data_IF_177210780748
#
_entry.id   IF_177210780748
#
_cell.length_a   1.000
_cell.length_b   1.000
_cell.length_c   1.000
_cell.angle_alpha   90.00
_cell.angle_beta   90.00
_cell.angle_gamma   90.00
#
_symmetry.space_group_name_H-M   'P 1'
#
loop_
_entity.id
_entity.type
_entity.pdbx_description
1 polymer ?
#
# COMPACT_ATOMS: atom_id res chain seq x y z
N UNK A 1 -9.36 -17.23 -9.76
CA UNK A 1 -9.10 -18.78 -9.73
C UNK A 1 -7.76 -19.27 -10.07
N UNK A 2 -6.87 -20.57 -10.45
CA UNK A 2 -5.65 -20.93 -10.40
C UNK A 2 -4.54 -19.59 -11.33
N UNK A 3 -3.53 -19.70 -10.50
CA UNK A 3 -2.34 -19.48 -11.31
C UNK A 3 -1.78 -20.68 -11.93
N UNK A 4 -0.46 -21.04 -12.38
CA UNK A 4 1.03 -19.84 -12.30
C UNK A 4 1.38 -19.54 -13.84
N UNK A 5 2.96 -18.78 -13.51
CA UNK A 5 4.18 -18.29 -14.30
C UNK A 5 5.03 -17.74 -14.05
N UNK A 6 6.52 -17.96 -14.06
CA UNK A 6 7.30 -18.98 -14.54
C UNK A 6 9.05 -18.16 -14.31
N UNK A 7 9.93 -19.11 -14.13
CA UNK A 7 11.38 -18.62 -14.24
C UNK A 7 11.66 -17.72 -12.83
N UNK A 8 13.25 -17.60 -12.36
CA UNK A 8 14.32 -18.86 -13.20
C UNK A 8 15.00 -19.35 -11.82
N UNK A 9 16.12 -20.20 -12.83
CA UNK A 9 17.26 -20.74 -11.52
C UNK A 9 18.75 -20.06 -12.17
N UNK A 10 19.89 -20.52 -11.57
CA UNK A 10 20.03 -21.83 -11.65
C UNK A 10 20.81 -22.42 -10.61
N UNK A 11 21.71 -23.38 -11.09
CA UNK A 11 22.16 -24.70 -10.30
C UNK A 11 23.97 -24.09 -10.27
N UNK A 12 24.12 -24.84 -9.44
CA UNK A 12 26.02 -25.45 -9.65
C UNK A 12 26.15 -26.76 -9.36
N UNK A 13 26.69 -27.56 -10.34
CA UNK A 13 27.03 -29.14 -10.19
C UNK A 13 28.39 -29.40 -9.58
N UNK A 14 28.90 -30.52 -8.76
CA UNK A 14 29.25 -31.88 -9.59
C UNK A 14 29.64 -32.99 -8.89
N UNK A 15 28.38 -34.24 -8.98
CA UNK A 15 29.05 -35.86 -8.99
C UNK A 15 29.61 -36.35 -8.02
N UNK A 16 29.30 -37.60 -7.71
CA UNK A 16 30.03 -38.68 -7.05
C UNK A 16 30.99 -39.51 -8.13
N UNK A 17 32.06 -39.95 -7.22
CA UNK A 17 33.21 -41.49 -7.12
C UNK A 17 32.78 -42.15 -8.69
N UNK A 18 33.78 -42.18 -9.27
CA UNK A 18 34.51 -43.50 -9.79
C UNK A 18 35.37 -45.10 -8.82
N UNK A 19 35.07 -46.11 -9.45
CA UNK A 19 35.94 -47.49 -8.73
C UNK A 19 36.54 -48.21 -9.91
N UNK A 20 37.77 -47.72 -10.30
CA UNK A 20 38.40 -48.51 -11.23
C UNK A 20 39.56 -49.81 -10.23
N UNK A 21 39.47 -51.08 -10.68
CA UNK A 21 39.72 -52.14 -10.50
C UNK A 21 41.33 -52.46 -11.20
N UNK A 22 42.06 -52.83 -10.72
CA UNK A 22 42.96 -54.05 -11.93
C UNK A 22 44.08 -54.51 -10.89
N UNK A 23 44.63 -55.65 -11.01
CA UNK A 23 44.71 -56.32 -10.39
C UNK A 23 46.75 -57.35 -11.19
N UNK A 24 47.46 -57.38 -9.62
CA UNK A 24 48.90 -57.94 -10.19
C UNK A 24 49.89 -58.21 -11.05
N UNK A 25 50.84 -59.17 -10.54
CA UNK A 25 51.49 -59.38 -9.22
C UNK A 25 52.30 -59.08 -9.78
N UNK A 26 53.84 -59.43 -8.89
CA UNK A 26 54.72 -60.69 -8.36
C UNK A 26 55.33 -60.45 -7.42
N UNK A 27 56.18 -61.08 -6.33
CA UNK A 27 56.97 -61.37 -5.28
C UNK A 27 58.42 -60.94 -5.70
N UNK A 28 59.47 -60.77 -5.00
CA UNK A 28 59.88 -62.02 -3.82
C UNK A 28 60.07 -61.28 -2.61
N UNK A 29 60.25 -62.16 -1.39
CA UNK A 29 60.71 -61.29 -0.08
C UNK A 29 61.72 -62.54 0.23
N UNK A 30 62.89 -61.81 1.13
CA UNK A 30 63.86 -62.72 2.23
C UNK A 30 63.53 -61.95 3.34
N UNK A 31 64.83 -62.63 4.54
CA UNK A 31 64.51 -62.09 5.64
C UNK A 31 65.84 -61.09 5.98
N UNK A 32 65.42 -60.41 7.33
CA UNK A 32 66.30 -59.79 8.68
C UNK A 32 68.00 -59.65 8.40
N UNK A 33 68.01 -58.45 8.80
CA UNK A 33 69.08 -57.90 9.33
C UNK A 33 68.91 -57.11 10.78
N UNK A 34 69.69 -56.60 11.55
CA UNK A 34 69.58 -55.57 12.79
C UNK A 34 70.27 -54.56 12.51
N UNK A 35 70.09 -53.21 12.94
CA UNK A 35 71.12 -52.39 13.45
C UNK A 35 70.72 -50.70 13.42
N UNK A 36 71.28 -49.86 14.18
CA UNK A 36 70.80 -49.77 15.56
C UNK A 36 71.43 -47.93 15.85
N UNK A 37 71.15 -47.77 17.06
CA UNK A 37 71.40 -46.55 17.61
C UNK A 37 70.86 -45.15 17.56
N UNK A 38 70.95 -44.13 18.16
CA UNK A 38 70.91 -43.78 19.39
C UNK A 38 70.07 -42.45 19.56
N UNK A 39 69.79 -42.12 20.78
CA UNK A 39 69.79 -40.74 21.70
C UNK A 39 69.27 -39.35 20.94
N UNK A 40 68.86 -38.40 21.59
CA UNK A 40 68.84 -38.46 23.03
C UNK A 40 67.84 -36.58 23.41
N UNK A 41 66.67 -36.55 24.17
CA UNK A 41 65.91 -37.42 25.13
C UNK A 41 64.40 -37.19 24.84
N UNK A 42 63.80 -37.06 25.59
CA UNK A 42 63.63 -36.75 27.31
C UNK A 42 62.52 -35.32 27.29
N UNK A 43 61.72 -35.60 28.43
CA UNK A 43 61.78 -36.61 29.52
C UNK A 43 60.16 -36.61 30.11
N UNK A 44 59.67 -37.80 30.88
CA UNK A 44 60.12 -38.66 32.04
C UNK A 44 59.97 -40.26 32.11
N UNK A 45 60.59 -40.45 32.89
CA UNK A 45 61.31 -42.62 32.88
C UNK A 45 59.91 -43.15 33.37
N UNK A 46 59.96 -43.97 32.78
CA UNK A 46 59.83 -45.42 33.05
C UNK A 46 60.90 -46.83 32.27
N UNK A 47 61.53 -47.25 32.81
CA UNK A 47 62.47 -48.09 31.69
C UNK A 47 62.06 -49.47 31.45
N UNK A 48 62.32 -49.25 29.96
CA UNK A 48 62.36 -50.61 29.32
C UNK A 48 62.73 -52.09 29.68
N UNK A 49 62.00 -53.00 30.24
CA UNK A 49 62.14 -54.45 30.43
C UNK A 49 63.60 -55.39 29.61
N UNK A 50 64.64 -54.76 29.37
CA UNK A 50 65.36 -54.86 28.57
C UNK A 50 67.08 -55.66 28.79
N UNK A 51 67.54 -55.80 30.26
CA UNK A 51 68.32 -55.23 30.75
C UNK A 51 68.84 -56.48 31.51
N UNK A 52 67.84 -57.33 32.06
CA UNK A 52 67.82 -58.20 32.68
C UNK A 52 68.22 -59.67 32.42
N UNK A 53 68.69 -59.64 31.37
CA UNK A 53 68.75 -61.21 30.66
C UNK A 53 70.52 -61.12 30.40
N UNK A 54 71.72 -60.74 31.17
CA UNK A 54 72.87 -60.53 30.90
C UNK A 54 73.79 -61.96 31.88
N UNK A 55 73.16 -62.80 32.78
CA UNK A 55 73.63 -63.77 33.41
C UNK A 55 72.74 -64.95 33.45
N UNK A 56 72.66 -66.51 33.61
CA UNK A 56 74.30 -66.89 33.69
C UNK A 56 73.68 -68.28 33.09
N UNK A 57 74.41 -68.46 31.86
CA UNK A 57 74.59 -69.49 30.86
C UNK A 57 75.90 -70.68 31.44
N UNK A 58 75.41 -71.42 32.57
CA UNK A 58 76.10 -72.14 33.00
C UNK A 58 75.57 -73.79 33.64
N UNK A 59 74.89 -73.90 33.40
CA UNK A 59 73.73 -75.17 33.35
C UNK A 59 73.01 -75.30 32.13
N UNK A 60 73.24 -76.26 31.54
CA UNK A 60 73.08 -76.72 30.13
C UNK A 60 71.30 -77.08 30.19
N UNK A 61 70.41 -76.02 30.00
CA UNK A 61 69.05 -76.45 30.51
C UNK A 61 68.62 -75.20 29.17
N UNK A 62 68.50 -76.37 28.05
CA UNK A 62 67.73 -75.53 26.35
C UNK A 62 66.19 -74.88 26.39
N UNK A 63 66.21 -73.88 26.25
CA UNK A 63 64.56 -73.24 26.02
C UNK A 63 63.96 -73.59 24.74
N UNK A 64 63.21 -74.34 23.67
CA UNK A 64 62.67 -74.21 22.89
C UNK A 64 61.47 -73.33 22.55
N UNK A 65 61.61 -72.42 21.73
CA UNK A 65 60.43 -71.63 21.55
C UNK A 65 59.26 -72.01 20.41
N UNK A 66 58.15 -72.23 20.82
CA UNK A 66 57.32 -72.16 19.42
C UNK A 66 55.91 -71.11 19.84
N UNK A 67 56.05 -70.49 18.49
CA UNK A 67 54.54 -69.80 17.66
C UNK A 67 53.76 -70.04 17.72
N UNK A 68 52.83 -69.86 18.32
CA UNK A 68 51.64 -70.58 18.33
C UNK A 68 50.06 -69.33 17.66
N UNK A 69 50.87 -68.38 16.69
CA UNK A 69 50.31 -67.29 16.53
C UNK A 69 49.00 -67.96 14.76
N UNK A 70 49.19 -68.46 15.13
CA UNK A 70 48.05 -69.47 13.82
C UNK A 70 46.78 -70.11 14.09
N UNK A 71 46.08 -70.13 15.53
CA UNK A 71 45.08 -70.15 15.65
C UNK A 71 44.33 -69.53 16.01
N UNK A 72 43.02 -69.10 14.66
CA UNK A 72 41.69 -67.75 14.95
C UNK A 72 40.65 -68.22 15.57
N UNK A 73 40.46 -67.82 16.67
CA UNK A 73 39.52 -68.07 17.22
C UNK A 73 38.97 -66.71 16.97
N UNK A 74 37.51 -66.41 16.42
CA UNK A 74 36.68 -65.62 15.62
C UNK A 74 35.59 -64.93 16.68
N UNK A 75 35.22 -63.88 17.08
CA UNK A 75 34.00 -63.46 17.74
C UNK A 75 34.09 -62.34 17.72
N UNK A 76 32.87 -61.58 17.28
CA UNK A 76 32.65 -60.78 16.33
C UNK A 76 32.11 -59.63 17.06
N UNK A 77 33.29 -59.26 17.34
CA UNK A 77 32.86 -57.91 18.81
C UNK A 77 34.40 -56.70 18.76
N UNK A 78 35.19 -56.78 17.35
CA UNK A 78 35.92 -55.00 17.30
C UNK A 78 37.16 -55.39 18.02
N UNK A 79 37.24 -56.43 19.08
CA UNK A 79 38.61 -55.85 19.94
C UNK A 79 39.34 -56.96 20.16
N UNK A 80 40.68 -56.62 19.57
CA UNK A 80 41.59 -58.11 19.50
C UNK A 80 42.06 -58.15 20.67
N UNK A 81 41.57 -59.41 21.55
CA UNK A 81 41.94 -59.79 23.03
C UNK A 81 43.39 -60.98 22.81
N UNK A 82 44.71 -60.52 22.73
CA UNK A 82 46.13 -61.28 22.97
C UNK A 82 45.78 -62.08 24.33
N UNK A 83 45.83 -63.37 24.07
CA UNK A 83 46.01 -64.53 25.16
C UNK A 83 47.60 -65.08 25.34
N UNK A 84 48.26 -65.15 25.87
CA UNK A 84 49.88 -65.45 26.02
C UNK A 84 49.58 -66.97 26.19
N UNK A 85 50.14 -68.17 25.92
CA UNK A 85 50.03 -69.39 26.32
C UNK A 85 51.56 -70.02 27.21
N UNK A 86 51.79 -69.53 27.94
CA UNK A 86 53.02 -70.35 28.54
C UNK A 86 53.22 -71.85 28.91
N UNK A 87 54.05 -72.40 28.10
CA UNK A 87 54.10 -74.07 28.00
C UNK A 87 55.96 -74.42 28.47
N UNK A 88 55.97 -74.41 29.87
CA UNK A 88 57.23 -75.05 30.24
C UNK A 88 57.32 -76.52 30.88
N UNK A 89 58.73 -76.78 29.86
CA UNK A 89 58.78 -78.31 30.25
C UNK A 89 60.31 -78.69 30.92
N UNK A 90 60.35 -79.26 32.24
CA UNK A 90 61.59 -79.06 32.42
C UNK A 90 62.17 -80.78 32.89
N UNK A 91 63.63 -80.81 32.21
CA UNK A 91 63.80 -82.06 32.19
C UNK A 91 64.85 -82.06 33.39
N UNK A 92 65.00 -83.25 34.48
CA UNK A 92 65.52 -83.16 35.37
C UNK A 92 66.85 -84.05 35.27
N UNK A 93 68.12 -84.13 34.26
CA UNK A 93 68.90 -84.40 33.85
C UNK A 93 70.39 -83.97 34.45
N UNK A 94 70.59 -84.49 35.97
CA UNK A 94 71.94 -83.76 37.03
C UNK A 94 72.34 -83.95 38.30
N UNK A 95 71.56 -84.85 38.82
CA UNK A 95 71.59 -84.38 39.85
C UNK A 95 72.29 -86.12 40.67
N UNK A 96 73.22 -86.49 40.54
CA UNK A 96 73.55 -87.89 41.26
C UNK A 96 74.67 -87.56 41.99
N UNK A 97 73.75 -88.24 43.08
CA UNK A 97 74.41 -87.90 44.85
C UNK A 97 73.48 -87.37 45.87
N UNK A 98 72.43 -87.10 45.55
CA UNK A 98 71.92 -86.81 46.34
C UNK A 98 70.35 -87.69 46.83
N UNK A 99 70.23 -88.24 48.44
CA UNK A 99 69.24 -89.21 48.73
C UNK A 99 68.08 -88.68 47.75
N UNK A 100 67.16 -90.08 47.70
CA UNK A 100 65.81 -89.80 47.45
C UNK A 100 64.51 -88.91 48.20
N UNK A 101 64.88 -88.81 49.36
CA UNK A 101 63.87 -87.81 49.86
C UNK A 101 64.00 -86.27 49.72
N UNK A 102 65.49 -86.18 49.76
CA UNK A 102 66.04 -84.77 49.13
C UNK A 102 65.21 -84.52 47.79
N UNK A 103 65.23 -85.10 46.31
CA UNK A 103 64.90 -85.33 45.48
C UNK A 103 63.75 -84.94 45.76
N UNK A 104 62.70 -86.11 46.12
CA UNK A 104 61.62 -85.72 46.77
C UNK A 104 60.40 -84.33 47.20
N UNK A 105 61.17 -83.86 47.97
CA UNK A 105 60.79 -82.64 49.08
C UNK A 105 61.29 -80.77 47.84
N UNK A 106 62.55 -81.38 47.34
CA UNK A 106 62.80 -80.32 46.11
C UNK A 106 61.78 -80.30 45.00
N UNK A 107 61.31 -81.52 44.49
CA UNK A 107 60.18 -81.27 43.23
C UNK A 107 58.88 -80.53 43.95
N UNK A 108 58.29 -81.38 45.57
CA UNK A 108 57.17 -80.50 45.67
C UNK A 108 57.59 -79.24 46.16
N UNK A 109 58.58 -78.78 46.68
CA UNK A 109 58.74 -77.58 46.43
C UNK A 109 59.01 -76.39 45.58
N UNK A 110 59.72 -77.50 44.59
CA UNK A 110 59.28 -76.44 43.42
C UNK A 110 57.42 -76.34 42.58
N UNK A 111 57.11 -77.51 43.31
CA UNK A 111 55.65 -77.44 42.55
C UNK A 111 54.76 -76.51 43.37
N UNK A 112 55.04 -76.41 44.72
CA UNK A 112 54.37 -75.33 45.19
C UNK A 112 54.70 -73.91 45.12
N UNK A 113 56.01 -73.76 44.77
CA UNK A 113 55.97 -72.76 44.31
C UNK A 113 56.02 -71.86 42.88
N UNK A 114 55.21 -73.07 42.09
CA UNK A 114 55.31 -72.96 40.38
C UNK A 114 53.87 -72.73 41.07
N UNK A 115 52.59 -73.08 41.99
CA UNK A 115 51.34 -72.65 42.18
C UNK A 115 50.95 -71.40 42.94
N UNK A 116 52.09 -71.17 43.83
CA UNK A 116 51.98 -69.78 43.88
C UNK A 116 52.97 -68.99 42.82
N UNK A 117 53.37 -69.18 42.37
CA UNK A 117 53.72 -67.96 41.03
C UNK A 117 52.61 -67.79 40.30
N UNK A 118 52.03 -69.06 40.06
CA UNK A 118 50.96 -69.10 38.87
C UNK A 118 49.58 -68.60 39.16
N UNK A 119 49.02 -68.37 40.78
CA UNK A 119 47.86 -68.17 41.47
C UNK A 119 48.52 -66.59 41.86
N UNK A 120 49.70 -66.38 42.19
CA UNK A 120 49.90 -64.85 41.74
C UNK A 120 49.99 -63.78 40.80
N UNK A 121 50.37 -63.81 39.30
CA UNK A 121 50.18 -63.84 38.10
C UNK A 121 48.25 -63.49 37.76
N UNK A 122 47.90 -64.89 37.88
CA UNK A 122 46.20 -64.52 38.23
C UNK A 122 45.89 -63.58 38.62
N UNK A 123 45.89 -63.25 39.88
CA UNK A 123 45.32 -61.96 40.77
C UNK A 123 46.07 -60.98 40.67
N UNK A 124 47.18 -60.85 39.70
CA UNK A 124 47.58 -59.78 39.41
C UNK A 124 47.25 -59.08 38.22
N UNK A 125 46.57 -60.70 36.98
CA UNK A 125 46.02 -59.74 36.40
C UNK A 125 44.18 -60.17 36.41
N UNK A 126 44.11 -60.41 37.54
CA UNK A 126 42.36 -59.95 37.74
C UNK A 126 41.91 -59.06 38.30
N UNK A 127 42.76 -58.13 39.20
CA UNK A 127 42.61 -56.87 39.35
C UNK A 127 41.98 -56.85 41.20
N UNK A 128 42.56 -57.45 41.68
CA UNK A 128 41.94 -56.66 43.53
C UNK A 128 41.25 -57.67 43.99
N UNK A 129 41.93 -59.05 44.58
CA UNK A 129 41.63 -60.16 45.65
C UNK A 129 42.43 -59.77 47.23
N UNK A 130 41.78 -60.01 48.11
CA UNK A 130 42.28 -60.09 49.19
C UNK A 130 42.73 -61.07 49.32
N UNK A 131 44.19 -61.46 50.10
CA UNK A 131 45.46 -62.44 50.23
C UNK A 131 44.40 -63.48 51.58
N UNK A 132 43.90 -64.24 51.44
CA UNK A 132 43.38 -65.01 51.96
C UNK A 132 44.59 -65.85 51.93
N UNK A 133 45.59 -65.92 53.48
CA UNK A 133 46.82 -67.15 53.46
C UNK A 133 45.85 -68.22 54.48
N UNK A 134 45.56 -69.05 54.08
CA UNK A 134 45.23 -70.61 55.48
C UNK A 134 46.59 -70.62 55.55
N UNK A 135 46.86 -71.63 56.83
CA UNK A 135 47.99 -71.99 56.93
C UNK A 135 47.58 -73.80 56.26
N UNK A 136 48.35 -74.22 55.76
CA UNK A 136 48.33 -76.12 55.96
C UNK A 136 48.76 -76.80 57.22
N UNK A 137 47.41 -77.48 57.46
CA UNK A 137 47.31 -78.78 58.43
C UNK A 137 47.08 -79.91 57.55
N UNK A 138 47.74 -81.36 57.74
CA UNK A 138 47.54 -82.09 57.22
C UNK A 138 46.32 -83.61 56.87
N UNK A 139 45.36 -83.24 57.13
CA UNK A 139 44.64 -84.04 57.65
C UNK A 139 43.48 -84.47 56.10
N UNK A 140 44.33 -84.87 54.98
CA UNK A 140 43.49 -85.71 54.21
C UNK A 140 42.92 -85.00 52.76
N UNK A 141 42.73 -85.77 51.98
CA UNK A 141 42.42 -84.99 50.64
C UNK A 141 41.21 -84.71 50.29
N UNK A 142 40.38 -84.71 51.11
CA UNK A 142 39.06 -84.52 51.15
C UNK A 142 38.67 -82.88 51.57
N UNK A 143 39.87 -81.83 52.49
CA UNK A 143 39.91 -80.78 52.79
C UNK A 143 40.44 -80.05 51.84
N UNK A 144 41.25 -80.21 50.74
CA UNK A 144 41.61 -79.65 49.34
C UNK A 144 40.83 -78.94 48.44
N UNK A 145 39.87 -79.94 48.27
CA UNK A 145 38.94 -79.77 47.48
C UNK A 145 37.31 -79.12 48.01
N UNK A 146 37.38 -79.19 49.33
CA UNK A 146 36.23 -77.57 49.57
C UNK A 146 37.01 -76.57 49.85
N UNK A 147 38.46 -76.70 49.92
CA UNK A 147 38.86 -75.23 50.34
C UNK A 147 39.34 -74.62 48.79
N UNK A 148 39.02 -75.29 48.07
CA UNK A 148 39.46 -74.93 46.20
C UNK A 148 38.15 -74.55 45.91
N UNK A 149 36.81 -75.20 46.20
CA UNK A 149 35.08 -74.90 46.00
C UNK A 149 34.71 -74.22 46.41
N UNK A 150 35.17 -73.60 47.73
CA UNK A 150 34.37 -72.41 48.49
C UNK A 150 35.10 -71.40 48.44
N UNK A 151 36.44 -70.61 47.26
CA UNK A 151 37.18 -70.33 47.08
C UNK A 151 36.59 -69.73 45.77
N UNK A 152 36.57 -70.78 44.87
CA UNK A 152 35.83 -70.47 43.41
C UNK A 152 34.20 -70.15 43.16
N UNK A 153 33.11 -70.41 44.47
CA UNK A 153 32.72 -70.14 44.14
C UNK A 153 32.45 -68.35 44.87
N UNK A 154 32.83 -68.43 45.77
CA UNK A 154 33.37 -66.55 46.53
C UNK A 154 34.36 -65.80 45.07
N UNK A 155 34.75 -66.40 44.75
CA UNK A 155 35.25 -65.58 43.25
C UNK A 155 33.95 -65.05 42.21
N UNK A 156 33.20 -66.20 41.73
CA UNK A 156 32.30 -66.59 40.55
C UNK A 156 31.18 -65.58 41.43
N UNK A 157 30.75 -65.96 43.08
CA UNK A 157 29.82 -64.68 43.70
C UNK A 157 30.22 -63.43 43.53
N UNK A 158 31.88 -62.68 43.83
CA UNK A 158 32.24 -61.63 43.98
C UNK A 158 32.39 -61.45 42.60
N UNK A 159 32.53 -62.16 41.46
CA UNK A 159 32.24 -61.35 39.80
C UNK A 159 31.14 -61.32 39.50
N UNK A 160 30.36 -62.29 39.91
CA UNK A 160 28.30 -61.81 40.00
C UNK A 160 27.97 -60.12 40.61
N UNK A 161 28.60 -60.58 41.59
CA UNK A 161 27.93 -58.97 42.57
C UNK A 161 28.56 -57.99 41.97
N UNK A 162 29.81 -57.66 41.62
CA UNK A 162 30.71 -56.79 40.95
C UNK A 162 30.24 -56.05 39.81
N UNK A 163 29.79 -57.79 38.59
CA UNK A 163 29.11 -57.35 37.55
C UNK A 163 27.79 -56.73 37.79
N UNK A 164 26.73 -57.44 38.49
CA UNK A 164 25.73 -56.44 38.75
C UNK A 164 25.57 -55.51 39.20
N UNK A 165 26.56 -55.39 40.22
CA UNK A 165 26.41 -53.95 40.78
C UNK A 165 26.88 -52.71 39.39
N UNK A 166 27.95 -53.03 38.99
CA UNK A 166 28.36 -52.43 37.50
C UNK A 166 27.48 -52.07 36.69
N UNK A 167 26.15 -53.19 36.81
CA UNK A 167 25.12 -52.93 35.47
C UNK A 167 23.79 -52.31 36.02
N UNK A 168 23.67 -51.85 38.10
CA UNK A 168 22.94 -51.58 38.25
C UNK A 168 23.85 -50.05 38.50
N UNK A 169 24.98 -49.20 38.07
CA UNK A 169 25.11 -48.42 38.09
C UNK A 169 25.03 -47.82 37.05
N UNK A 170 25.41 -48.25 35.82
CA UNK A 170 25.14 -47.95 34.35
C UNK A 170 23.77 -47.97 34.08
N UNK A 171 22.62 -48.83 34.37
CA UNK A 171 21.00 -48.39 34.66
C UNK A 171 20.95 -47.49 35.21
N UNK A 172 21.20 -47.42 36.58
CA UNK A 172 21.23 -46.06 37.05
C UNK A 172 21.41 -44.44 36.51
N UNK A 173 22.64 -44.47 36.28
CA UNK A 173 23.17 -43.60 35.09
C UNK A 173 22.52 -43.21 33.93
N UNK A 174 22.32 -44.14 33.10
CA UNK A 174 21.34 -44.26 32.13
C UNK A 174 19.78 -43.76 32.79
N UNK A 175 18.93 -43.92 33.93
CA UNK A 175 17.81 -43.82 34.04
C UNK A 175 17.80 -42.03 34.28
N UNK A 176 19.16 -41.96 35.38
CA UNK A 176 19.17 -40.39 35.38
C UNK A 176 19.27 -39.66 34.21
N UNK A 177 19.89 -39.78 33.20
CA UNK A 177 20.28 -39.54 32.39
C UNK A 177 19.24 -39.15 31.56
N UNK A 178 18.45 -39.97 31.72
CA UNK A 178 16.95 -40.25 30.44
C UNK A 178 16.08 -39.20 31.08
N UNK A 179 15.85 -39.04 32.53
CA UNK A 179 15.07 -38.21 33.41
C UNK A 179 15.54 -36.63 33.17
N UNK A 180 16.90 -36.45 33.16
CA UNK A 180 17.19 -35.50 33.12
C UNK A 180 17.11 -35.06 31.63
N UNK A 181 17.44 -35.71 30.40
CA UNK A 181 16.61 -35.19 29.39
C UNK A 181 15.46 -35.20 29.14
N UNK A 182 14.12 -36.18 30.17
CA UNK A 182 12.75 -35.42 29.58
C UNK A 182 12.91 -34.18 30.42
N UNK A 183 12.78 -33.61 31.53
CA UNK A 183 12.95 -32.69 32.31
C UNK A 183 13.63 -31.47 31.88
N UNK A 184 14.67 -31.72 30.86
CA UNK A 184 14.97 -30.39 29.93
C UNK A 184 14.02 -30.30 28.76
N UNK A 185 13.46 -31.45 27.85
CA UNK A 185 12.32 -31.36 26.91
C UNK A 185 10.57 -30.93 27.29
N UNK A 186 10.25 -31.46 28.72
CA UNK A 186 9.56 -30.61 29.12
C UNK A 186 9.62 -29.40 29.70
N UNK A 187 10.68 -29.21 30.13
CA UNK A 187 11.38 -27.55 29.69
C UNK A 187 10.97 -27.02 28.78
N UNK A 188 11.97 -27.20 27.49
CA UNK A 188 11.67 -26.65 26.59
C UNK A 188 10.37 -26.59 25.68
N UNK A 189 9.33 -27.62 25.83
CA UNK A 189 7.75 -27.24 25.24
C UNK A 189 7.26 -26.72 26.21
N UNK A 190 7.66 -26.58 27.77
CA UNK A 190 6.85 -25.18 28.59
C UNK A 190 7.70 -23.80 28.03
N UNK A 191 8.10 -23.76 27.89
CA UNK A 191 9.24 -22.42 27.54
C UNK A 191 8.42 -22.16 25.80
N UNK A 192 8.63 -23.12 24.81
CA UNK A 192 7.92 -22.54 23.87
C UNK A 192 6.37 -22.46 24.03
N UNK A 193 5.74 -23.22 24.69
CA UNK A 193 4.40 -22.88 25.28
C UNK A 193 4.17 -20.99 25.38
N UNK A 194 4.74 -20.67 26.92
CA UNK A 194 5.30 -19.44 26.80
C UNK A 194 5.13 -18.22 25.87
N UNK A 195 6.31 -18.74 25.04
CA UNK A 195 7.05 -18.06 24.14
C UNK A 195 5.60 -17.69 23.17
N UNK A 196 5.30 -19.26 22.61
CA UNK A 196 3.77 -18.77 21.76
C UNK A 196 2.90 -18.21 22.16
N UNK A 197 2.78 -18.34 23.42
CA UNK A 197 1.04 -17.48 24.10
C UNK A 197 1.38 -15.91 24.35
N UNK A 198 3.12 -15.29 24.59
CA UNK A 198 3.33 -14.09 24.71
C UNK A 198 3.52 -13.84 22.91
N UNK A 199 3.88 -14.44 22.22
CA UNK A 199 3.85 -13.85 20.38
C UNK A 199 2.13 -13.77 20.50
N UNK A 200 1.53 -14.68 20.52
CA UNK A 200 0.11 -14.39 20.34
C UNK A 200 -0.27 -13.19 21.19
N UNK A 201 -0.40 -13.23 22.15
CA UNK A 201 -0.46 -12.22 23.16
C UNK A 201 0.09 -10.61 22.51
N UNK A 202 1.87 -10.71 22.01
CA UNK A 202 1.69 -9.38 21.15
C UNK A 202 1.06 -9.05 19.87
N UNK A 203 0.94 -9.84 18.82
CA UNK A 203 0.06 -10.41 17.68
C UNK A 203 -1.56 -9.72 17.87
N UNK A 204 -2.04 -9.68 19.11
CA UNK A 204 -2.97 -9.15 19.41
C UNK A 204 -2.78 -7.78 20.17
N UNK A 205 -2.08 -8.00 20.97
CA UNK A 205 -2.18 -6.11 21.12
C UNK A 205 -1.10 -5.51 19.98
N UNK A 206 -0.98 -5.65 19.55
CA UNK A 206 -0.32 -5.03 18.30
C UNK A 206 -2.15 -4.50 17.15
N UNK A 207 -2.99 -5.50 16.98
CA UNK A 207 -4.19 -5.61 16.40
C UNK A 207 -4.71 -4.90 16.82
N UNK A 208 -5.02 -4.74 18.14
CA UNK A 208 -5.94 -3.60 19.13
C UNK A 208 -5.52 -2.50 19.00
N UNK A 209 -3.62 -2.28 19.02
CA UNK A 209 -3.47 -0.78 19.03
C UNK A 209 -3.82 -0.29 17.84
N UNK A 210 -3.87 -1.21 16.40
CA UNK A 210 -4.00 -0.66 14.81
C UNK A 210 -5.66 -0.69 14.78
N UNK A 211 -6.56 -1.33 15.88
CA UNK A 211 -7.85 -1.12 15.57
C UNK A 211 -7.82 0.58 16.38
N UNK A 212 -7.47 0.73 17.49
CA UNK A 212 -7.52 2.30 18.16
C UNK A 212 -7.20 3.15 17.01
N UNK A 213 -6.19 2.80 16.39
CA UNK A 213 -5.53 4.20 15.52
C UNK A 213 -6.41 4.58 14.48
N UNK A 214 -7.23 3.50 14.24
CA UNK A 214 -8.43 3.05 12.79
C UNK A 214 -9.50 3.91 13.02
N UNK A 215 -9.90 3.61 14.55
CA UNK A 215 -10.95 4.29 14.83
C UNK A 215 -10.94 5.46 15.05
N UNK A 216 -9.77 6.30 15.72
CA UNK A 216 -9.01 7.94 16.17
C UNK A 216 -9.51 8.89 14.85
N UNK A 217 -8.81 7.55 13.56
CA UNK A 217 -8.67 8.07 12.23
C UNK A 217 -10.04 8.46 11.41
N UNK A 218 -11.48 7.41 12.50
CA UNK A 218 -12.50 7.32 11.33
C UNK A 218 -13.10 8.66 12.21
N UNK A 219 -13.43 8.28 13.68
CA UNK A 219 -13.78 9.53 14.92
C UNK A 219 -13.69 11.10 14.00
N UNK A 220 -12.39 11.35 13.23
CA UNK A 220 -11.66 12.65 13.09
C UNK A 220 -12.23 12.95 11.20
N UNK A 221 -12.79 11.66 10.40
CA UNK A 221 -12.95 12.37 9.53
C UNK A 221 -14.70 12.11 9.66
N UNK A 222 -15.23 11.75 10.52
CA UNK A 222 -16.78 11.94 11.05
C UNK A 222 -17.01 13.17 11.26
N UNK A 223 -15.81 13.95 11.91
CA UNK A 223 -15.53 14.72 12.96
C UNK A 223 -16.13 16.38 11.26
N UNK A 224 -14.88 16.09 10.40
CA UNK A 224 -14.59 16.77 8.95
C UNK A 224 -15.73 16.98 8.16
N UNK A 225 -16.34 15.42 7.71
CA UNK A 225 -17.83 15.48 7.33
C UNK A 225 -18.84 15.83 7.92
N UNK A 226 -19.07 15.79 8.94
CA UNK A 226 -20.02 16.45 9.82
C UNK A 226 -20.01 18.04 9.71
N UNK A 227 -18.68 18.93 10.08
CA UNK A 227 -18.72 20.21 9.32
C UNK A 227 -18.64 20.54 8.34
N UNK A 228 -17.94 19.70 7.06
CA UNK A 228 -18.85 20.15 5.42
C UNK A 228 -19.92 19.77 5.02
N UNK A 229 -20.81 19.53 6.00
CA UNK A 229 -22.33 18.86 5.87
C UNK A 229 -23.07 20.45 6.15
N UNK A 230 -22.56 20.86 7.22
CA UNK A 230 -23.08 21.89 8.02
C UNK A 230 -22.77 22.84 6.57
N UNK A 231 -21.60 22.78 6.74
CA UNK A 231 -21.12 24.36 5.42
C UNK A 231 -21.89 24.18 4.12
N UNK A 232 -22.50 23.04 3.77
CA UNK A 232 -23.27 22.84 2.40
C UNK A 232 -24.57 22.56 2.75
N UNK A 233 -25.43 23.03 3.96
CA UNK A 233 -26.64 23.32 4.48
C UNK A 233 -26.70 24.90 4.57
N UNK A 234 -25.81 25.22 4.99
CA UNK A 234 -25.48 26.78 4.92
C UNK A 234 -25.86 27.44 3.83
N UNK A 235 -24.97 26.76 2.90
CA UNK A 235 -24.76 27.58 1.32
C UNK A 235 -26.06 26.76 0.02
N UNK A 236 -26.57 25.86 0.75
CA UNK A 236 -27.38 25.74 0.08
C UNK A 236 -28.93 26.32 0.58
N UNK A 237 -28.75 26.56 2.06
CA UNK A 237 -30.01 28.05 2.68
C UNK A 237 -29.55 29.57 1.87
N UNK A 238 -28.13 29.88 1.67
CA UNK A 238 -28.42 31.02 0.97
C UNK A 238 -28.22 31.18 -0.67
N UNK A 239 -28.43 30.19 -0.98
CA UNK A 239 -28.90 30.17 -2.99
C UNK A 239 -30.42 29.19 -3.13
N UNK A 240 -30.97 29.35 -1.70
CA UNK A 240 -32.37 29.68 -1.81
C UNK A 240 -32.84 30.78 -1.58
N UNK A 241 -32.34 31.62 -0.37
CA UNK A 241 -32.29 33.23 0.03
C UNK A 241 -32.18 33.77 -1.64
N UNK A 242 -31.02 33.93 -2.17
CA UNK A 242 -30.83 34.45 -3.16
C UNK A 242 -32.19 34.19 -4.46
N UNK A 243 -32.55 32.90 -4.97
CA UNK A 243 -33.21 32.26 -5.87
C UNK A 243 -34.93 33.35 -5.68
N UNK A 244 -34.98 33.20 -3.81
CA UNK A 244 -36.55 33.67 -3.84
C UNK A 244 -36.35 35.21 -4.28
N UNK A 245 -34.97 36.32 -4.01
CA UNK A 245 -34.69 37.24 -4.37
C UNK A 245 -34.81 37.45 -5.69
N UNK A 246 -34.43 36.45 -6.61
CA UNK A 246 -34.50 36.49 -8.07
C UNK A 246 -35.97 36.15 -8.82
N UNK A 247 -36.69 35.46 -8.38
CA UNK A 247 -38.04 35.25 -8.18
C UNK A 247 -38.85 37.06 -7.95
N UNK A 248 -38.79 37.37 -7.23
CA UNK A 248 -39.05 38.92 -6.62
C UNK A 248 -38.96 39.60 -7.91
N UNK A 249 -37.25 39.90 -8.44
CA UNK A 249 -37.03 40.80 -9.04
C UNK A 249 -37.69 40.16 -10.57
N UNK A 250 -38.28 39.01 -11.06
CA UNK A 250 -38.39 39.06 -12.25
C UNK A 250 -39.78 38.89 -12.61
N UNK A 251 -40.48 39.29 -10.94
CA UNK A 251 -41.94 39.61 -10.76
C UNK A 251 -41.95 41.00 -11.72
N UNK A 252 -40.50 41.54 -11.20
CA UNK A 252 -41.10 43.41 -11.51
C UNK A 252 -40.79 43.27 -12.47
N UNK A 253 -39.37 43.12 -12.95
CA UNK A 253 -38.79 43.16 -14.29
C UNK A 253 -40.18 42.98 -15.61
N UNK A 254 -40.41 41.72 -14.89
CA UNK A 254 -42.26 41.69 -15.75
C UNK A 254 -43.03 42.38 -16.17
N UNK A 255 -43.56 43.25 -14.38
CA UNK A 255 -44.46 44.06 -14.38
C UNK A 255 -43.16 45.59 -15.56
N UNK A 256 -42.86 45.60 -15.17
CA UNK A 256 -42.20 46.35 -16.32
C UNK A 256 -41.92 46.57 -17.64
N UNK A 257 -41.88 45.57 -18.08
CA UNK A 257 -41.74 45.11 -19.77
C UNK A 257 -43.66 44.79 -20.26
N UNK A 258 -44.35 44.73 -19.34
CA UNK A 258 -45.78 44.94 -19.32
C UNK A 258 -45.99 46.62 -19.67
N UNK A 259 -45.38 47.23 -18.33
CA UNK A 259 -45.73 48.88 -18.53
C UNK A 259 -45.11 49.38 -19.61
N UNK A 260 -44.09 48.86 -20.05
CA UNK A 260 -43.05 49.58 -21.24
C UNK A 260 -44.06 49.01 -22.70
N UNK A 261 -44.61 48.33 -22.81
CA UNK A 261 -45.48 47.61 -23.79
C UNK A 261 -46.24 48.39 -23.93
N UNK A 262 -47.29 48.48 -22.71
CA UNK A 262 -48.52 50.10 -23.08
C UNK A 262 -47.93 50.99 -23.14
N UNK A 263 -46.64 51.79 -22.86
CA UNK A 263 -46.21 53.05 -23.65
C UNK A 263 -46.00 53.23 -24.72
N UNK A 264 -45.16 52.02 -25.16
CA UNK A 264 -44.83 52.45 -26.56
C UNK A 264 -45.87 52.13 -27.62
N UNK A 265 -47.29 51.61 -27.32
CA UNK A 265 -48.35 51.44 -27.93
C UNK A 265 -49.10 52.57 -28.23
N UNK A 266 -49.02 53.68 -26.97
CA UNK A 266 -49.77 54.87 -26.61
C UNK A 266 -49.23 56.03 -27.56
N UNK A 267 -47.71 55.68 -27.01
CA UNK A 267 -46.70 56.74 -28.10
C UNK A 267 -46.85 56.73 -29.52
N UNK A 268 -47.00 55.13 -29.90
CA UNK A 268 -47.05 54.95 -31.58
C UNK A 268 -48.87 55.31 -31.99
N UNK A 269 -49.75 55.43 -31.28
CA UNK A 269 -50.69 55.90 -31.83
C UNK A 269 -51.04 57.33 -31.63
N UNK A 270 -50.32 58.00 -30.57
CA UNK A 270 -50.02 59.36 -30.57
C UNK A 270 -48.90 60.26 -31.60
N UNK A 271 -48.82 59.52 -32.28
CA UNK A 271 -47.21 59.40 -33.79
C UNK A 271 -48.05 58.97 -34.79
N UNK A 272 -48.90 58.52 -34.89
CA UNK A 272 -50.26 57.82 -36.03
C UNK A 272 -51.05 59.39 -35.82
N UNK A 273 -51.42 59.86 -34.50
CA UNK A 273 -52.33 60.99 -34.93
C UNK A 273 -51.79 62.33 -34.98
N UNK A 274 -50.17 62.34 -35.14
CA UNK A 274 -49.51 63.74 -35.64
C UNK A 274 -49.24 63.73 -36.82
N UNK A 275 -48.90 61.91 -37.35
CA UNK A 275 -48.36 62.19 -39.08
C UNK A 275 -50.31 62.49 -39.53
N UNK A 276 -51.46 62.08 -38.96
CA UNK A 276 -52.52 62.33 -39.68
C UNK A 276 -52.66 63.86 -40.00
N UNK A 277 -52.48 64.85 -38.53
CA UNK A 277 -52.72 66.02 -38.44
C UNK A 277 -51.62 67.05 -39.14
N UNK A 278 -50.43 66.28 -39.37
CA UNK A 278 -49.75 67.34 -40.43
C UNK A 278 -50.00 66.85 -41.82
N UNK A 279 -50.70 65.68 -42.59
CA UNK A 279 -50.86 65.09 -43.71
C UNK A 279 -52.32 66.56 -43.79
N UNK A 280 -53.14 66.34 -43.00
CA UNK A 280 -54.44 67.75 -42.80
C UNK A 280 -53.89 69.04 -42.77
N UNK A 281 -52.99 69.51 -42.36
CA UNK A 281 -52.14 70.74 -42.38
C UNK A 281 -51.10 71.00 -43.57
N UNK A 282 -51.28 69.97 -44.30
CA UNK A 282 -50.38 69.64 -45.73
C UNK A 282 -51.07 70.36 -46.86
N UNK A 283 -52.42 69.40 -46.43
CA UNK A 283 -53.79 69.94 -47.47
C UNK A 283 -54.30 70.92 -47.07
N UNK A 284 -54.45 71.66 -46.06
CA UNK A 284 -55.28 72.98 -46.01
C UNK A 284 -54.43 73.88 -46.86
N UNK A 285 -52.83 73.75 -46.16
CA UNK A 285 -51.65 74.80 -46.85
C UNK A 285 -52.13 74.76 -48.46
N UNK A 286 -52.36 73.53 -49.40
CA UNK A 286 -52.60 74.03 -50.44
C UNK A 286 -53.40 74.54 -51.35
N UNK A 287 -54.59 74.21 -50.12
CA UNK A 287 -55.90 75.11 -50.75
C UNK A 287 -55.33 76.76 -50.20
N UNK A 288 -55.11 77.24 -49.67
CA UNK A 288 -54.17 78.51 -48.99
C UNK A 288 -53.25 78.86 -50.14
N UNK A 289 -52.44 78.09 -50.76
CA UNK A 289 -51.46 78.56 -52.01
C UNK A 289 -52.58 78.59 -52.77
N UNK A 290 -53.17 78.16 -53.31
CA UNK A 290 -53.83 77.78 -54.92
C UNK A 290 -55.25 79.29 -55.04
N UNK A 291 -55.60 79.43 -52.91
CA UNK A 291 -55.92 80.65 -53.14
C UNK A 291 -55.27 82.27 -53.36
N UNK A 292 -54.04 82.01 -52.74
CA UNK A 292 -53.35 82.98 -52.90
C UNK A 292 -52.87 82.82 -54.61
N UNK A 293 -52.46 82.32 -55.25
CA UNK A 293 -52.64 82.11 -56.89
C UNK A 293 -53.49 83.09 -57.49
N UNK A 294 -54.48 82.94 -57.29
CA UNK A 294 -56.03 83.22 -57.38
C UNK A 294 -55.70 85.28 -57.09
N UNK A 295 -55.71 85.04 -55.50
CA UNK A 295 -55.32 86.94 -55.61
C UNK A 295 -54.05 87.39 -56.72
N UNK A 296 -53.06 87.05 -56.76
CA UNK A 296 -52.06 87.02 -57.48
C UNK A 296 -52.76 87.41 -58.80
N UNK A 297 -53.10 86.99 -59.85
CA UNK A 297 -53.42 86.81 -60.84
C UNK A 297 -54.71 87.81 -60.73
N UNK A 298 -55.89 88.38 -60.05
CA UNK A 298 -56.59 89.07 -59.81
C UNK A 298 -55.72 90.43 -59.50
N UNK A 299 -55.22 90.52 -58.87
CA UNK A 299 -54.34 91.75 -58.42
C UNK A 299 -53.71 91.92 -59.57
N UNK A 300 -53.07 91.04 -60.04
CA UNK A 300 -52.31 91.46 -61.94
C UNK A 300 -53.04 92.45 -63.05
N UNK A 301 -54.33 91.61 -62.87
CA UNK A 301 -55.50 91.91 -64.18
C UNK A 301 -55.86 93.39 -63.50
N UNK A 302 -55.97 93.61 -61.92
CA UNK A 302 -56.50 94.71 -61.74
C UNK A 302 -55.56 96.15 -62.16
N UNK A 303 -54.12 95.65 -61.79
CA UNK A 303 -53.59 96.77 -62.00
C UNK A 303 -52.89 96.85 -63.74
N UNK A 304 -53.07 96.03 -64.97
CA UNK A 304 -53.42 95.89 -66.30
C UNK A 304 -54.54 96.74 -66.36
N UNK A 305 -55.87 96.78 -65.36
CA UNK A 305 -57.36 97.56 -65.74
C UNK A 305 -56.92 98.95 -65.53
N UNK A 306 -56.34 99.52 -63.99
CA UNK A 306 -55.90 100.51 -64.14
C UNK A 306 -55.24 101.24 -64.15
N UNK A 307 -53.43 100.36 -65.31
CA UNK A 307 -52.99 101.22 -66.02
C UNK A 307 -53.77 101.80 -67.08
N UNK A 308 -54.38 100.75 -67.78
CA UNK A 308 -55.28 101.15 -69.05
C UNK A 308 -56.16 102.63 -68.56
N UNK A 309 -56.86 102.72 -67.52
CA UNK A 309 -57.62 103.65 -67.08
C UNK A 309 -57.10 105.18 -66.56
N UNK A 310 -55.55 104.96 -66.25
CA UNK A 310 -54.40 106.14 -66.33
C UNK A 310 -54.24 106.20 -67.65
N UNK A 311 -53.94 105.56 -68.77
CA UNK A 311 -53.75 105.87 -70.32
C UNK A 311 -54.99 106.52 -70.93
N UNK A 312 -56.40 106.04 -70.67
CA UNK A 312 -57.31 107.04 -71.24
C UNK A 312 -57.74 108.38 -70.34
N UNK A 313 -57.60 108.36 -68.94
CA UNK A 313 -57.74 109.64 -68.22
C UNK A 313 -56.43 110.62 -68.95
N UNK A 314 -55.18 110.68 -69.10
CA UNK A 314 -54.47 111.25 -69.51
C UNK A 314 -54.52 111.88 -70.85
N UNK A 315 -55.31 110.95 -71.99
CA UNK A 315 -55.50 111.25 -72.94
C UNK A 315 -56.83 112.25 -73.16
N UNK A 316 -57.97 112.12 -71.80
CA UNK A 316 -58.80 112.96 -71.59
C UNK A 316 -58.12 114.07 -71.19
N UNK A 317 -57.13 114.23 -71.30
CA UNK A 317 -56.44 115.64 -70.73
C UNK A 317 -57.14 116.59 -69.03
N UNK A 318 -57.76 117.59 -68.96
CA UNK A 318 -57.91 118.26 -68.22
C UNK A 318 -59.21 117.45 -67.54
N UNK A 319 -60.04 116.71 -68.44
CA UNK A 319 -61.17 116.33 -68.14
C UNK A 319 -61.06 114.80 -67.56
N UNK A 320 -60.17 114.55 -67.89
CA UNK A 320 -59.59 113.01 -67.16
C UNK A 320 -58.58 113.24 -65.82
N UNK A 321 -58.55 114.27 -65.37
CA UNK A 321 -57.69 114.72 -63.92
C UNK A 321 -58.06 113.26 -62.83
N UNK A 322 -59.61 113.83 -62.44
CA UNK A 322 -60.32 112.93 -61.61
C UNK A 322 -60.22 111.23 -61.73
N UNK A 323 -60.45 110.89 -62.78
CA UNK A 323 -59.64 109.52 -62.66
C UNK A 323 -58.92 109.24 -63.15
N UNK A 324 -57.97 109.77 -63.60
CA UNK A 324 -56.46 109.55 -63.42
C UNK A 324 -56.06 109.39 -61.79
N UNK A 325 -56.30 109.79 -60.58
CA UNK A 325 -55.97 109.94 -59.70
C UNK A 325 -56.81 108.68 -58.80
N UNK A 326 -57.85 108.36 -59.35
CA UNK A 326 -58.66 107.25 -59.01
C UNK A 326 -58.03 105.56 -59.46
N UNK A 327 -57.61 105.87 -60.65
CA UNK A 327 -56.96 104.56 -61.65
C UNK A 327 -55.49 104.60 -60.93
N UNK A 328 -55.22 105.48 -60.04
CA UNK A 328 -53.46 105.75 -59.82
C UNK A 328 -53.53 104.78 -58.39
N UNK A 329 -54.44 105.44 -57.67
CA UNK A 329 -55.26 104.52 -56.21
C UNK A 329 -55.34 103.09 -56.63
N UNK A 330 -56.20 102.94 -57.51
CA UNK A 330 -56.62 101.34 -57.69
C UNK A 330 -55.34 100.96 -58.21
N UNK A 331 -54.02 100.99 -59.02
CA UNK A 331 -52.97 100.25 -59.15
C UNK A 331 -52.48 100.24 -57.90
N UNK A 332 -51.84 100.85 -56.91
CA UNK A 332 -50.94 101.14 -56.19
C UNK A 332 -51.74 99.57 -55.13
N UNK A 333 -53.25 99.61 -55.39
CA UNK A 333 -53.74 98.85 -54.12
C UNK A 333 -53.60 97.52 -54.84
N UNK A 334 -53.60 97.31 -56.43
CA UNK A 334 -53.68 96.08 -56.99
C UNK A 334 -51.86 95.62 -56.70
N UNK A 335 -50.90 96.39 -56.56
CA UNK A 335 -49.41 96.07 -57.11
C UNK A 335 -49.67 95.51 -54.78
N UNK A 336 -49.87 96.42 -54.10
CA UNK A 336 -49.85 95.83 -52.61
C UNK A 336 -50.54 94.67 -52.15
N UNK A 337 -51.69 94.10 -53.23
CA UNK A 337 -52.51 92.92 -53.45
C UNK A 337 -51.71 91.96 -53.35
N UNK A 338 -51.07 91.77 -54.94
CA UNK A 338 -50.09 91.05 -55.55
C UNK A 338 -48.94 91.42 -54.36
N UNK A 339 -48.09 91.73 -53.70
CA UNK A 339 -46.87 91.65 -53.21
C UNK A 339 -47.25 91.63 -51.79
N UNK A 340 -48.28 91.23 -51.25
CA UNK A 340 -49.02 90.35 -50.30
C UNK A 340 -49.17 89.28 -50.57
N UNK A 341 -50.10 88.53 -51.73
CA UNK A 341 -50.30 87.46 -52.02
C UNK A 341 -48.38 86.46 -52.51
N UNK A 342 -47.81 86.85 -52.90
CA UNK A 342 -46.20 86.77 -52.61
C UNK A 342 -45.78 86.53 -51.34
N UNK A 343 -46.17 87.43 -50.67
CA UNK A 343 -45.75 86.61 -49.23
C UNK A 343 -46.42 85.78 -48.73
N UNK A 344 -47.32 85.31 -48.77
CA UNK A 344 -48.45 84.31 -48.04
C UNK A 344 -47.89 83.20 -49.03
N UNK A 345 -47.64 83.25 -50.34
CA UNK A 345 -47.24 82.26 -49.85
C UNK A 345 -45.95 81.27 -49.57
N UNK A 346 -44.76 82.75 -49.85
CA UNK A 346 -43.66 82.63 -49.42
C UNK A 346 -43.64 81.52 -48.26
N UNK A 347 -45.00 82.29 -47.15
CA UNK A 347 -44.96 81.59 -45.91
C UNK A 347 -45.70 80.68 -45.86
N UNK A 348 -46.34 80.07 -46.66
CA UNK A 348 -46.64 78.58 -46.89
C UNK A 348 -45.94 77.67 -47.56
N UNK A 349 -45.26 78.01 -48.37
CA UNK A 349 -43.58 77.35 -48.30
C UNK A 349 -42.92 76.82 -47.41
N UNK A 350 -42.65 77.67 -46.43
CA UNK A 350 -41.79 77.52 -45.25
C UNK A 350 -42.62 76.44 -44.27
N UNK A 351 -43.82 76.69 -44.20
CA UNK A 351 -44.88 75.76 -43.41
C UNK A 351 -44.84 74.69 -44.24
N UNK A 352 -44.88 74.04 -44.96
CA UNK A 352 -44.89 73.13 -46.02
C UNK A 352 -43.34 72.31 -45.63
N UNK A 353 -42.59 72.79 -45.65
CA UNK A 353 -40.98 72.22 -45.80
C UNK A 353 -40.91 71.77 -44.43
N UNK A 354 -41.56 72.68 -43.03
CA UNK A 354 -41.59 72.17 -42.25
C UNK A 354 -42.41 71.48 -41.67
N UNK A 355 -43.07 70.92 -42.09
CA UNK A 355 -44.00 70.16 -42.05
C UNK A 355 -43.63 68.29 -42.39
N UNK A 356 -43.02 68.81 -43.67
CA UNK A 356 -42.42 67.49 -44.24
C UNK A 356 -41.11 66.86 -43.39
N UNK A 357 -40.39 68.24 -42.65
CA UNK A 357 -39.08 67.92 -41.45
C UNK A 357 -40.31 67.08 -40.27
N UNK A 358 -41.46 67.15 -40.55
CA UNK A 358 -42.08 67.05 -39.18
C UNK A 358 -42.42 65.35 -39.44
N UNK A 359 -43.25 65.20 -40.35
CA UNK A 359 -43.68 63.99 -41.27
C UNK A 359 -42.28 63.41 -40.76
N UNK A 360 -40.98 63.50 -41.45
CA UNK A 360 -39.74 62.79 -41.52
C UNK A 360 -39.44 62.50 -39.93
N UNK A 361 -39.62 63.65 -39.18
CA UNK A 361 -39.60 62.64 -37.70
C UNK A 361 -40.18 62.06 -36.61
N UNK A 362 -41.48 62.30 -37.64
CA UNK A 362 -42.29 61.06 -36.89
C UNK A 362 -42.29 59.80 -37.26
N UNK A 363 -42.16 59.64 -38.28
CA UNK A 363 -41.71 58.46 -39.25
C UNK A 363 -40.48 57.89 -38.48
N UNK A 364 -39.32 58.15 -38.31
CA UNK A 364 -38.10 57.58 -37.09
C UNK A 364 -38.80 57.37 -35.77
N UNK A 365 -39.74 58.16 -35.29
CA UNK A 365 -40.33 57.85 -33.75
C UNK A 365 -41.14 56.48 -34.05
N UNK A 366 -41.51 56.24 -35.06
CA UNK A 366 -42.91 54.86 -35.35
C UNK A 366 -41.97 53.76 -35.68
N UNK A 367 -40.42 54.12 -36.61
CA UNK A 367 -40.04 52.82 -36.37
C UNK A 367 -39.07 52.68 -35.23
N UNK A 368 -38.40 53.39 -34.90
CA UNK A 368 -38.25 53.21 -32.96
C UNK A 368 -39.43 52.69 -32.03
N UNK A 369 -40.52 53.14 -32.06
CA UNK A 369 -41.29 52.64 -31.10
C UNK A 369 -41.58 50.72 -31.93
N UNK A 370 -41.07 50.84 -33.38
CA UNK A 370 -41.51 49.06 -33.71
C UNK A 370 -39.77 48.16 -33.07
N UNK A 371 -39.24 48.87 -32.95
CA UNK A 371 -37.87 48.53 -31.96
C UNK A 371 -37.43 48.15 -30.91
N UNK A 372 -38.49 49.04 -30.32
CA UNK A 372 -38.79 49.05 -28.69
C UNK A 372 -39.72 47.96 -28.54
N UNK A 373 -40.97 47.89 -29.76
CA UNK A 373 -41.75 46.66 -29.07
C UNK A 373 -41.27 45.00 -29.43
N UNK A 374 -40.40 44.70 -30.30
CA UNK A 374 -39.59 44.15 -30.62
C UNK A 374 -38.65 43.40 -29.63
N UNK A 375 -38.03 44.50 -28.84
CA UNK A 375 -37.03 44.42 -27.73
C UNK A 375 -37.97 43.80 -26.31
N UNK A 376 -38.90 44.18 -26.06
CA UNK A 376 -40.39 44.09 -25.11
C UNK A 376 -40.31 42.63 -25.12
N UNK A 377 -40.81 42.24 -26.77
CA UNK A 377 -40.91 40.92 -26.73
C UNK A 377 -39.86 39.74 -26.45
N UNK A 378 -38.86 40.03 -26.94
CA UNK A 378 -37.95 39.74 -26.74
C UNK A 378 -37.16 39.14 -25.11
N UNK A 379 -37.53 40.55 -24.97
CA UNK A 379 -37.24 40.40 -22.80
C UNK A 379 -38.27 39.43 -22.60
N UNK A 380 -39.66 39.43 -22.90
CA UNK A 380 -40.57 38.95 -22.01
C UNK A 380 -40.45 37.18 -22.74
N UNK A 381 -40.00 36.77 -23.37
CA UNK A 381 -39.39 35.78 -23.90
C UNK A 381 -38.24 35.08 -22.58
N UNK A 382 -37.04 35.78 -22.54
CA UNK A 382 -36.01 35.78 -22.04
C UNK A 382 -36.22 35.63 -19.94
N UNK A 383 -37.72 36.09 -19.55
CA UNK A 383 -38.23 36.46 -18.57
C UNK A 383 -38.93 34.60 -18.18
N UNK A 384 -39.85 34.36 -19.06
CA UNK A 384 -39.72 32.98 -19.11
C UNK A 384 -39.03 32.32 -18.80
N UNK A 385 -37.88 31.72 -19.54
CA UNK A 385 -36.76 31.09 -19.39
C UNK A 385 -36.11 30.87 -18.61
N UNK A 386 -35.97 32.90 -17.80
CA UNK A 386 -35.20 32.70 -16.28
C UNK A 386 -36.18 32.26 -15.26
N UNK A 387 -37.19 32.39 -15.36
CA UNK A 387 -38.46 32.26 -14.46
C UNK A 387 -38.30 30.69 -14.40
N UNK A 388 -38.17 30.04 -15.40
CA UNK A 388 -37.88 28.05 -15.49
C UNK A 388 -36.38 27.63 -15.21
N UNK A 389 -35.48 28.03 -15.24
CA UNK A 389 -33.94 28.57 -14.47
C UNK A 389 -34.52 28.39 -12.87
N UNK A 390 -34.93 29.51 -12.90
CA UNK A 390 -35.03 29.81 -10.80
C UNK A 390 -35.35 28.81 -10.59
N UNK A 391 -37.11 28.54 -10.90
CA UNK A 391 -37.45 27.17 -10.18
C UNK A 391 -36.71 25.63 -10.31
N UNK A 392 -36.09 25.47 -11.11
CA UNK A 392 -35.01 24.23 -11.20
C UNK A 392 -34.16 24.54 -10.62
N UNK A 393 -33.35 25.47 -9.83
CA UNK A 393 -32.12 26.41 -9.00
C UNK A 393 -32.66 26.29 -7.53
N UNK A 394 -34.16 26.36 -7.69
CA UNK A 394 -34.92 25.71 -6.47
C UNK A 394 -35.26 24.17 -5.88
N UNK A 395 -35.58 23.36 -7.23
CA UNK A 395 -35.78 22.16 -6.73
C UNK A 395 -34.10 21.23 -6.59
N UNK A 396 -33.18 22.55 -7.29
CA UNK A 396 -31.88 21.48 -6.81
C UNK A 396 -31.12 21.81 -5.41
N UNK A 397 -31.41 23.04 -4.64
CA UNK A 397 -31.17 23.63 -3.78
C UNK A 397 -32.10 22.37 -2.94
N UNK A 398 -33.22 22.14 -2.59
CA UNK A 398 -34.42 21.79 -2.64
C UNK A 398 -33.87 19.96 -1.99
N UNK A 399 -33.42 19.80 -2.70
CA UNK A 399 -32.94 18.16 -3.58
C UNK A 399 -31.60 17.76 -2.73
N UNK A 400 -30.48 19.00 -2.69
CA UNK A 400 -29.14 19.33 -2.14
C UNK A 400 -29.77 19.08 -0.24
N UNK A 401 -30.45 20.25 -0.13
CA UNK A 401 -30.94 20.12 1.34
C UNK A 401 -31.33 18.57 2.27
N UNK A 402 -31.99 18.45 1.52
CA UNK A 402 -32.26 16.58 1.86
C UNK A 402 -31.27 16.19 1.97
N UNK A 403 -30.27 15.99 0.90
CA UNK A 403 -29.47 14.93 1.27
C UNK A 403 -28.20 15.67 2.01
N UNK A 404 -27.93 16.47 2.38
CA UNK A 404 -27.08 17.02 3.86
C UNK A 404 -27.94 16.61 4.89
N UNK A 405 -29.17 16.74 5.01
CA UNK A 405 -29.82 16.41 6.25
C UNK A 405 -29.78 15.10 6.73
N UNK A 406 -29.94 13.42 5.51
CA UNK A 406 -29.77 12.50 5.52
C UNK A 406 -28.21 12.09 5.68
N UNK A 407 -27.08 13.01 5.12
CA UNK A 407 -25.88 12.79 5.42
C UNK A 407 -25.43 13.01 7.49
N UNK A 408 -25.94 14.07 7.19
CA UNK A 408 -26.21 14.59 8.62
C UNK A 408 -26.36 13.02 10.08
N UNK A 409 -27.71 12.47 9.67
CA UNK A 409 -28.50 11.50 10.41
C UNK A 409 -27.17 10.07 10.48
N UNK A 410 -26.68 10.05 8.92
CA UNK A 410 -25.72 8.82 8.62
C UNK A 410 -24.30 9.09 9.67
N UNK A 411 -23.64 10.14 9.47
CA UNK A 411 -22.82 11.10 10.53
C UNK A 411 -22.93 10.43 11.49
N UNK A 412 -24.24 10.54 12.47
CA UNK A 412 -24.89 10.40 13.23
C UNK A 412 -24.62 8.96 13.82
N UNK A 413 -25.26 7.90 13.33
CA UNK A 413 -25.25 7.21 12.89
C UNK A 413 -23.93 6.44 13.19
N UNK A 414 -22.60 6.45 12.39
CA UNK A 414 -21.62 6.17 12.33
C UNK A 414 -20.90 6.84 13.41
N UNK A 415 -20.72 7.59 13.91
CA UNK A 415 -20.35 8.24 15.12
C UNK A 415 -20.78 7.37 16.16
N UNK A 416 -22.15 6.99 16.48
CA UNK A 416 -22.36 5.90 17.91
C UNK A 416 -21.45 4.56 17.22
N UNK A 417 -21.54 4.00 16.29
CA UNK A 417 -20.85 2.66 15.55
C UNK A 417 -19.27 2.61 15.87
N UNK A 418 -18.71 4.03 16.04
CA UNK A 418 -17.53 4.23 16.60
C UNK A 418 -17.28 4.41 17.56
N UNK A 419 -17.69 4.26 18.57
CA UNK A 419 -17.76 4.43 20.13
C UNK A 419 -17.78 3.29 21.08
N UNK A 420 -18.40 1.80 19.78
CA UNK A 420 -18.62 0.52 20.39
C UNK A 420 -18.36 -0.66 20.02
#
# INVERSE_FOLDING_TARGET
MRAPSTSSLPDDVERLGDRGRLLTPVGVGTAVVIGAAAATDGSRHILPLSVLAGAVFLMGLGFQWFDLSWLPLRYMSGVTVTVPVIVVVLSLSGARGAAPSVMIVLSAVLYALMLGLGTAVAAALLGGIPLVVLQWSAEGPRAAVMGTAVTVVALVMSWAAGGLRRASETAARQAAEALAAAAQAEAQVQAEREQRERDKAAEAARALVEREQKVTQLVERITRLSQSSDNVREEAQNVAAAAEEMSVALQEIGRAAQTSESVTAQVTDRARDADRLMTELSTSSAEITAASDVIQAIAQQTNLLALNATIESARAGEAGRGFAVVATEVKELASQSGDNADRITRTLDAVRTQVGASVSSVATILESMGELARYNGTLAAALEEQGTVVNNVVQSVTATARATAAMADDITALRVLAVE
#
